data_IF_288181921260
#
_entry.id   IF_288181921260
#
_cell.length_a   1.000
_cell.length_b   1.000
_cell.length_c   1.000
_cell.angle_alpha   90.00
_cell.angle_beta   90.00
_cell.angle_gamma   90.00
#
_symmetry.space_group_name_H-M   'P 1'
#
loop_
_entity.id
_entity.type
_entity.pdbx_description
1 polymer ?
#
# COMPACT_ATOMS: atom_id res chain seq x y z
N UNK A 1 -16.20 89.68 -26.42
CA UNK A 1 -14.85 90.25 -26.60
C UNK A 1 -13.38 89.67 -25.64
N UNK A 2 -12.97 88.97 -26.41
CA UNK A 2 -10.92 88.47 -26.69
C UNK A 2 -10.93 87.54 -25.42
N UNK A 3 -10.33 86.39 -25.30
CA UNK A 3 -8.89 86.13 -26.06
C UNK A 3 -7.83 86.67 -25.04
N UNK A 4 -7.23 85.54 -24.29
CA UNK A 4 -6.09 85.30 -24.77
C UNK A 4 -4.97 84.14 -23.32
N UNK A 5 -5.13 82.80 -24.17
CA UNK A 5 -3.65 82.15 -24.15
C UNK A 5 -2.22 82.38 -23.39
N UNK A 6 -1.46 81.65 -23.14
CA UNK A 6 -0.34 81.60 -22.34
C UNK A 6 0.49 80.70 -21.91
N UNK A 7 0.57 80.03 -22.68
CA UNK A 7 1.40 78.40 -22.61
C UNK A 7 3.17 78.99 -21.52
N UNK A 8 3.35 77.82 -21.02
CA UNK A 8 4.78 77.37 -20.60
C UNK A 8 5.02 76.37 -20.71
N UNK A 9 6.40 75.60 -21.43
CA UNK A 9 6.76 73.96 -21.65
C UNK A 9 8.04 73.92 -21.02
N UNK A 10 8.28 73.13 -20.18
CA UNK A 10 9.06 71.72 -20.93
C UNK A 10 9.35 70.69 -19.78
N UNK A 11 9.60 69.66 -20.46
CA UNK A 11 10.13 68.32 -19.94
C UNK A 11 9.93 67.42 -18.56
N UNK A 12 9.80 66.17 -18.80
CA UNK A 12 9.62 65.21 -19.82
C UNK A 12 10.76 64.30 -18.50
N UNK A 13 10.23 63.19 -18.28
CA UNK A 13 10.69 61.68 -18.46
C UNK A 13 9.44 60.40 -17.91
N UNK A 14 9.86 59.72 -18.72
CA UNK A 14 8.55 57.94 -18.38
C UNK A 14 8.94 57.09 -17.10
N UNK A 15 8.06 56.65 -17.10
CA UNK A 15 8.02 55.38 -16.23
C UNK A 15 6.50 54.80 -15.15
N UNK A 16 6.85 53.44 -16.69
CA UNK A 16 5.36 53.42 -16.45
C UNK A 16 5.58 51.87 -15.37
N UNK A 17 4.06 51.63 -14.86
CA UNK A 17 3.53 50.45 -14.31
C UNK A 17 3.75 50.21 -13.06
N UNK A 18 2.78 49.83 -11.62
CA UNK A 18 3.26 49.42 -10.77
C UNK A 18 1.23 49.26 -9.96
N UNK A 19 0.54 48.25 -10.57
CA UNK A 19 -0.18 47.78 -10.07
C UNK A 19 0.18 46.26 -9.38
N UNK A 20 0.58 46.58 -8.04
CA UNK A 20 0.98 45.59 -6.71
C UNK A 20 0.31 45.35 -5.98
N UNK A 21 -1.02 44.29 -6.28
CA UNK A 21 -2.02 43.77 -4.98
C UNK A 21 -1.34 42.74 -4.48
N UNK A 22 -1.21 42.70 -3.50
CA UNK A 22 -1.70 41.58 -1.98
C UNK A 22 -2.17 40.53 -2.67
N UNK A 23 -1.24 39.12 -1.60
CA UNK A 23 -2.79 38.27 -1.06
C UNK A 23 -1.94 36.89 -1.91
N UNK A 24 -1.07 36.73 -1.71
CA UNK A 24 -1.07 35.18 -1.54
C UNK A 24 -1.20 34.17 -0.25
N UNK A 25 -2.63 33.41 -0.62
CA UNK A 25 -2.28 32.75 0.69
C UNK A 25 -2.84 31.22 0.71
N UNK A 26 -2.46 30.02 0.32
CA UNK A 26 -2.50 29.05 1.06
C UNK A 26 -3.95 28.25 1.13
N UNK A 27 -4.03 27.20 0.04
CA UNK A 27 -5.46 26.61 -0.30
C UNK A 27 -4.65 24.58 -0.46
N UNK A 28 -3.80 24.44 0.59
CA UNK A 28 -2.91 23.15 0.19
C UNK A 28 -3.14 22.31 1.17
N UNK A 29 -4.09 22.09 2.32
CA UNK A 29 -3.69 21.71 3.82
C UNK A 29 -5.31 20.69 4.09
N UNK A 30 -5.93 20.63 3.16
CA UNK A 30 -7.19 19.80 3.41
C UNK A 30 -6.67 18.54 2.74
N UNK A 31 -6.27 17.82 2.01
CA UNK A 31 -6.07 16.79 1.32
C UNK A 31 -5.43 15.73 1.60
N UNK A 32 -3.95 16.30 2.81
CA UNK A 32 -3.20 15.56 3.90
C UNK A 32 -3.98 15.42 5.10
N UNK A 33 -4.53 16.13 5.30
CA UNK A 33 -5.42 15.87 6.67
C UNK A 33 -6.34 15.03 6.36
N UNK A 34 -6.93 14.73 5.82
CA UNK A 34 -8.42 13.64 5.20
C UNK A 34 -7.68 12.50 4.36
N UNK A 35 -6.18 12.23 4.36
CA UNK A 35 -6.00 11.03 3.65
C UNK A 35 -5.29 10.59 5.29
N UNK A 36 -4.69 11.43 6.40
CA UNK A 36 -4.29 10.78 7.41
C UNK A 36 -5.16 10.26 8.53
N UNK A 37 -6.59 10.66 8.43
CA UNK A 37 -7.92 10.09 8.73
C UNK A 37 -8.44 8.85 8.38
N UNK A 38 -8.33 9.04 7.15
CA UNK A 38 -8.71 7.50 6.33
C UNK A 38 -7.51 6.05 6.95
N UNK A 39 -6.08 6.40 6.63
CA UNK A 39 -5.46 5.76 6.99
C UNK A 39 -5.47 4.95 8.78
N UNK A 40 -5.84 6.07 9.48
CA UNK A 40 -6.32 5.87 10.61
C UNK A 40 -6.91 5.47 11.07
N UNK A 41 -8.23 5.38 10.65
CA UNK A 41 -9.52 4.76 11.15
C UNK A 41 -9.35 3.26 10.23
N UNK A 42 -8.86 2.98 8.96
CA UNK A 42 -8.59 1.79 8.51
C UNK A 42 -7.76 0.64 9.37
N UNK A 43 -6.49 1.61 10.04
CA UNK A 43 -5.65 1.35 10.52
C UNK A 43 -6.43 0.26 11.60
N UNK A 44 -6.77 1.32 12.27
CA UNK A 44 -7.98 0.91 13.43
C UNK A 44 -8.77 0.31 13.54
N UNK A 45 -9.61 -0.39 12.43
CA UNK A 45 -10.19 -0.89 11.88
C UNK A 45 -10.15 -2.52 11.74
N UNK A 46 -8.98 -2.75 10.97
CA UNK A 46 -8.09 -4.15 11.09
C UNK A 46 -7.56 -4.25 12.31
N UNK A 47 -7.05 -3.68 13.26
CA UNK A 47 -6.89 -4.23 14.63
C UNK A 47 -8.41 -4.54 15.59
N UNK A 48 -8.95 -3.69 15.39
CA UNK A 48 -10.43 -3.64 15.95
C UNK A 48 -11.04 -4.81 14.96
N UNK A 49 -11.60 -4.85 14.03
CA UNK A 49 -12.51 -5.79 13.35
C UNK A 49 -12.15 -6.99 13.25
N UNK A 50 -10.87 -6.98 12.68
CA UNK A 50 -9.90 -8.23 12.20
C UNK A 50 -9.32 -9.27 13.00
N UNK A 51 -9.14 -8.06 14.46
CA UNK A 51 -7.76 -8.68 15.37
C UNK A 51 -6.37 -8.85 14.82
N UNK A 52 -6.53 -8.10 13.24
CA UNK A 52 -4.80 -8.24 12.86
C UNK A 52 -3.96 -7.18 13.44
N UNK A 53 -2.57 -8.09 13.78
CA UNK A 53 -1.27 -6.98 14.40
C UNK A 53 -0.81 -6.27 13.08
N UNK A 54 -0.86 -4.80 13.20
CA UNK A 54 -0.90 -4.00 12.13
C UNK A 54 0.57 -2.91 13.05
N UNK A 55 1.04 -1.98 11.70
CA UNK A 55 2.00 -0.97 12.47
C UNK A 55 2.55 -0.37 11.15
N UNK A 56 3.09 0.59 11.31
CA UNK A 56 3.25 1.92 10.41
C UNK A 56 4.54 1.17 9.59
N UNK A 57 4.51 1.51 8.03
CA UNK A 57 5.39 1.48 7.16
C UNK A 57 6.14 2.70 6.48
N UNK A 58 7.34 2.00 6.34
CA UNK A 58 8.20 3.14 5.91
C UNK A 58 7.30 4.23 4.74
N UNK A 59 7.17 5.32 4.80
CA UNK A 59 6.77 6.44 3.87
C UNK A 59 7.73 6.49 2.93
N UNK A 60 6.64 6.61 1.70
CA UNK A 60 8.01 6.87 0.51
C UNK A 60 7.88 8.45 0.66
N UNK A 61 9.33 8.95 -0.10
CA UNK A 61 10.10 10.42 -0.61
C UNK A 61 9.15 10.96 -1.22
N UNK A 62 8.94 11.98 -0.98
CA UNK A 62 8.61 12.85 -2.01
C UNK A 62 9.32 12.65 -3.89
N UNK A 63 10.55 12.48 -3.96
CA UNK A 63 11.33 11.45 -5.08
C UNK A 63 10.60 10.07 -5.72
N UNK A 64 9.40 9.92 -4.82
CA UNK A 64 8.45 8.60 -5.16
C UNK A 64 10.13 7.27 -4.81
N UNK A 65 10.94 7.30 -3.99
CA UNK A 65 11.78 6.21 -3.64
C UNK A 65 11.09 6.11 -2.08
N UNK A 66 12.04 5.22 -1.53
CA UNK A 66 11.25 4.50 -0.31
C UNK A 66 12.36 5.41 0.91
N UNK A 67 11.47 6.13 1.20
CA UNK A 67 12.05 6.72 2.85
C UNK A 67 12.80 5.63 3.68
N UNK A 68 13.41 4.45 3.66
CA UNK A 68 14.47 3.82 4.27
C UNK A 68 15.82 3.81 3.90
N UNK A 69 16.38 4.71 2.80
CA UNK A 69 18.14 4.94 2.80
C UNK A 69 18.15 3.86 2.17
N UNK A 70 17.94 2.65 1.85
CA UNK A 70 18.10 1.72 1.12
C UNK A 70 18.10 1.77 -0.57
N UNK A 71 19.32 2.19 -1.10
CA UNK A 71 19.56 2.35 -2.34
C UNK A 71 19.46 0.88 -3.26
N UNK A 72 18.34 1.27 -4.37
CA UNK A 72 17.55 -0.08 -4.86
C UNK A 72 16.13 -0.93 -4.02
N UNK A 73 15.77 -0.25 -3.09
CA UNK A 73 14.23 -0.88 -2.21
C UNK A 73 13.80 -1.47 -3.12
N UNK A 74 13.32 -2.80 -3.37
CA UNK A 74 12.70 -4.13 -4.01
C UNK A 74 11.09 -3.95 -3.09
N UNK A 75 11.12 -3.55 -2.24
CA UNK A 75 9.16 -2.97 -2.17
C UNK A 75 8.91 -1.43 -1.39
N UNK A 76 9.17 0.08 -2.55
CA UNK A 76 9.29 1.13 -1.89
C UNK A 76 7.78 1.24 -1.15
N UNK A 77 7.62 1.52 -0.21
CA UNK A 77 6.90 1.92 0.70
C UNK A 77 5.99 0.98 1.66
N UNK A 78 6.08 -0.41 0.67
CA UNK A 78 5.96 -1.68 1.06
C UNK A 78 5.84 -2.36 2.24
N UNK A 79 6.58 -1.83 3.41
CA UNK A 79 7.69 -2.66 4.27
C UNK A 79 7.66 -1.75 5.46
N UNK A 80 7.66 -2.64 6.69
CA UNK A 80 7.78 -2.09 8.13
C UNK A 80 9.60 -1.18 8.28
N UNK A 81 9.39 -0.40 8.93
CA UNK A 81 10.69 -0.10 9.51
C UNK A 81 11.76 -1.35 10.23
N UNK A 82 12.68 -1.48 9.84
CA UNK A 82 13.89 -2.62 10.24
C UNK A 82 14.37 -1.85 11.83
N UNK A 83 14.30 -2.23 12.83
CA UNK A 83 12.80 -3.93 13.21
C UNK A 83 12.00 -3.53 14.01
N UNK A 84 11.16 -2.78 13.44
CA UNK A 84 9.69 -2.50 13.98
C UNK A 84 8.91 -3.62 13.54
N UNK A 85 9.13 -4.98 12.91
CA UNK A 85 7.75 -5.41 13.00
C UNK A 85 7.79 -6.20 13.91
N UNK A 86 8.14 -6.59 15.12
CA UNK A 86 8.10 -7.20 16.40
C UNK A 86 7.38 -6.58 17.13
N UNK A 87 7.11 -5.01 16.67
CA UNK A 87 6.16 -3.45 17.66
C UNK A 87 4.63 -3.97 16.95
N UNK A 88 4.38 -4.97 15.89
CA UNK A 88 2.90 -4.83 15.40
C UNK A 88 2.20 -4.88 16.27
N UNK A 89 1.08 -5.02 16.38
CA UNK A 89 -0.19 -4.71 17.62
C UNK A 89 -1.72 -4.02 16.75
N UNK A 90 -2.32 -5.19 17.53
CA UNK A 90 -3.65 -4.79 17.39
C UNK A 90 -4.80 -4.02 18.89
N UNK A 91 -3.62 -3.76 19.47
CA UNK A 91 -4.02 -3.10 20.90
C UNK A 91 -4.20 -1.12 19.89
N UNK A 92 -5.59 -1.39 20.39
CA UNK A 92 -6.56 0.14 19.36
C UNK A 92 -5.77 1.57 20.01
N UNK A 93 -5.31 1.65 21.21
CA UNK A 93 -4.47 2.62 21.95
C UNK A 93 -3.29 2.71 20.94
N UNK A 94 -2.25 1.64 21.00
CA UNK A 94 -1.11 1.79 19.96
C UNK A 94 -1.03 2.22 18.83
N UNK A 95 -2.09 1.58 18.17
CA UNK A 95 -2.26 1.41 16.86
C UNK A 95 -2.72 3.13 16.60
N UNK A 96 -3.30 3.70 17.39
CA UNK A 96 -4.18 5.25 17.07
C UNK A 96 -3.37 5.57 17.38
N UNK A 97 -2.68 5.98 18.36
CA UNK A 97 -0.83 6.66 18.47
C UNK A 97 -0.35 6.45 17.64
N UNK A 98 -0.37 5.72 17.27
CA UNK A 98 1.30 5.36 15.26
C UNK A 98 0.72 6.64 14.76
N UNK A 99 -1.03 6.33 14.01
CA UNK A 99 -1.47 7.08 12.99
C UNK A 99 -1.46 8.72 13.15
N UNK A 100 -1.28 8.79 14.75
CA UNK A 100 -1.16 10.96 15.17
C UNK A 100 0.05 10.91 15.09
N UNK A 101 1.02 10.26 15.39
CA UNK A 101 2.45 10.75 15.16
C UNK A 101 2.71 10.22 13.21
N UNK A 102 1.98 9.83 12.82
CA UNK A 102 3.05 9.37 11.27
C UNK A 102 1.72 9.26 10.47
N UNK A 103 0.55 10.39 10.44
CA UNK A 103 -0.67 10.21 9.34
C UNK A 103 -0.57 9.61 8.32
N UNK A 104 0.83 9.91 7.55
CA UNK A 104 1.10 9.39 5.95
C UNK A 104 1.15 7.96 6.01
N UNK A 105 2.18 7.61 6.92
CA UNK A 105 2.49 6.18 7.33
C UNK A 105 1.74 5.20 6.37
N UNK A 106 1.86 4.30 5.57
CA UNK A 106 1.40 3.01 5.02
C UNK A 106 1.24 2.05 6.52
N UNK A 107 0.26 1.60 6.13
CA UNK A 107 -0.61 0.73 7.11
C UNK A 107 0.09 -1.02 6.61
N UNK A 108 1.09 -1.85 7.66
CA UNK A 108 1.57 -2.74 7.31
C UNK A 108 0.91 -3.73 8.52
N UNK A 109 0.74 -4.86 7.56
CA UNK A 109 0.22 -6.14 8.50
C UNK A 109 1.41 -7.01 8.63
N UNK A 110 1.36 -7.57 10.04
CA UNK A 110 2.54 -8.89 10.53
C UNK A 110 1.64 -9.75 9.94
N UNK A 111 2.51 -10.73 9.13
CA UNK A 111 1.92 -12.17 8.46
C UNK A 111 1.78 -12.95 9.54
N UNK A 112 1.31 -14.05 9.82
CA UNK A 112 1.53 -14.91 11.00
C UNK A 112 1.73 -15.19 12.44
N UNK A 113 1.80 -14.14 13.02
CA UNK A 113 1.92 -13.70 14.47
C UNK A 113 0.59 -13.32 15.02
N UNK A 114 0.29 -14.26 16.31
CA UNK A 114 -1.03 -14.35 17.01
C UNK A 114 -2.19 -14.81 16.21
N UNK A 115 -1.71 -15.64 15.20
CA UNK A 115 -2.96 -16.08 14.36
C UNK A 115 -3.67 -15.07 13.40
N UNK A 116 -2.68 -13.90 13.11
CA UNK A 116 -2.82 -13.33 12.16
C UNK A 116 -3.07 -13.89 10.32
N UNK A 117 -3.59 -13.71 9.67
CA UNK A 117 -3.23 -13.87 7.96
C UNK A 117 -1.92 -14.21 7.85
N UNK A 118 -1.36 -15.35 7.18
CA UNK A 118 -0.56 -15.32 6.24
C UNK A 118 -0.96 -15.24 4.74
N UNK A 119 0.11 -15.00 3.78
CA UNK A 119 -0.21 -14.69 2.73
C UNK A 119 0.36 -15.42 1.44
N UNK A 120 0.15 -15.31 0.56
CA UNK A 120 0.65 -16.01 -0.69
C UNK A 120 0.48 -14.81 -1.90
N UNK A 121 1.45 -14.60 -2.51
CA UNK A 121 1.51 -13.50 -3.74
C UNK A 121 2.27 -13.67 -4.61
N UNK A 122 1.80 -13.39 -5.85
CA UNK A 122 2.60 -13.20 -7.12
C UNK A 122 2.72 -11.69 -7.89
N UNK A 123 3.13 -11.66 -9.07
CA UNK A 123 3.28 -10.41 -9.66
C UNK A 123 1.56 -9.87 -10.21
N UNK A 124 1.33 -8.87 -9.81
CA UNK A 124 0.19 -8.14 -9.66
C UNK A 124 -0.45 -8.54 -11.61
N UNK A 125 0.10 -8.35 -12.15
CA UNK A 125 0.63 -9.16 -14.03
C UNK A 125 -0.55 -10.35 -14.28
N UNK A 126 0.10 -11.41 -13.39
CA UNK A 126 -0.81 -12.37 -13.00
C UNK A 126 -2.38 -12.76 -12.48
N UNK A 127 -2.66 -11.75 -11.87
CA UNK A 127 -3.99 -11.52 -10.74
C UNK A 127 -4.87 -11.68 -11.37
N UNK A 128 -5.26 -10.97 -12.31
CA UNK A 128 -6.75 -11.52 -13.08
C UNK A 128 -6.74 -12.61 -13.48
N UNK A 129 -5.80 -13.28 -13.94
CA UNK A 129 -5.97 -14.92 -14.72
C UNK A 129 -6.15 -15.60 -13.29
N UNK A 130 -5.45 -15.49 -12.43
CA UNK A 130 -5.68 -16.27 -10.79
C UNK A 130 -6.93 -16.10 -10.59
N UNK A 131 -7.38 -14.52 -10.26
CA UNK A 131 -8.80 -14.62 -9.95
C UNK A 131 -9.78 -15.37 -10.06
N UNK A 132 -10.23 -15.24 -12.36
CA UNK A 132 -10.88 -15.52 -12.52
C UNK A 132 -10.83 -17.10 -12.76
N UNK A 133 -9.31 -18.04 -12.47
CA UNK A 133 -9.80 -19.61 -13.14
C UNK A 133 -10.17 -20.04 -11.21
N UNK A 134 -9.27 -19.21 -9.56
CA UNK A 134 -9.91 -19.65 -8.46
C UNK A 134 -11.55 -19.53 -8.52
N UNK A 135 -12.40 -18.23 -9.73
CA UNK A 135 -13.99 -18.37 -9.11
C UNK A 135 -14.40 -19.33 -10.28
N UNK A 136 -13.69 -20.04 -11.67
CA UNK A 136 -14.17 -20.69 -12.10
C UNK A 136 -14.08 -22.20 -11.82
N UNK A 137 -12.98 -22.48 -10.62
CA UNK A 137 -12.87 -23.76 -9.93
C UNK A 137 -13.37 -23.62 -8.47
N UNK A 138 -14.91 -22.67 -8.94
CA UNK A 138 -15.50 -22.45 -7.38
C UNK A 138 -14.93 -22.75 -5.92
N UNK A 139 -13.50 -21.90 -6.05
CA UNK A 139 -12.26 -21.78 -4.71
C UNK A 139 -12.99 -20.99 -4.33
N UNK A 140 -13.53 -20.62 -3.02
CA UNK A 140 -13.70 -19.25 -2.44
C UNK A 140 -12.44 -19.06 -1.91
N UNK A 141 -11.97 -17.72 -2.22
CA UNK A 141 -11.02 -16.67 -1.73
C UNK A 141 -11.45 -16.29 -0.47
N UNK A 142 -10.22 -15.72 0.16
CA UNK A 142 -10.36 -14.67 1.34
C UNK A 142 -9.90 -13.55 1.05
N UNK A 143 -9.46 -12.31 1.29
CA UNK A 143 -8.64 -11.05 1.07
C UNK A 143 -8.02 -11.31 0.39
N UNK A 144 -7.79 -10.38 -0.88
CA UNK A 144 -6.91 -9.94 -1.33
C UNK A 144 -6.27 -8.98 -2.08
N UNK A 145 -5.52 -8.58 -1.43
CA UNK A 145 -4.70 -7.02 -1.55
C UNK A 145 -3.88 -6.94 -3.45
N UNK A 146 -4.43 -5.83 -3.51
CA UNK A 146 -3.55 -5.36 -4.78
C UNK A 146 -2.34 -4.32 -4.87
N UNK A 147 -1.49 -4.54 -5.14
CA UNK A 147 -0.26 -3.11 -5.03
C UNK A 147 -0.03 -3.16 -6.89
N UNK A 148 0.78 -1.87 -6.86
CA UNK A 148 1.47 -1.54 -8.27
C UNK A 148 2.02 -2.96 -8.66
N UNK A 149 3.03 -3.47 -7.87
CA UNK A 149 3.79 -4.46 -8.03
C UNK A 149 3.17 -6.33 -8.09
N UNK A 150 2.67 -6.38 -7.17
CA UNK A 150 1.81 -7.70 -6.71
C UNK A 150 0.08 -8.25 -6.04
N UNK A 151 0.01 -8.90 -6.38
CA UNK A 151 -1.31 -9.09 -5.36
C UNK A 151 -0.79 -9.87 -4.51
N UNK A 152 -1.75 -10.57 -3.19
CA UNK A 152 -1.16 -10.79 -1.94
C UNK A 152 -3.27 -11.65 -1.61
N UNK A 153 -3.04 -12.89 -1.55
CA UNK A 153 -4.05 -13.82 -1.18
C UNK A 153 -3.47 -13.92 0.54
N UNK A 154 -4.33 -13.49 1.26
CA UNK A 154 -4.48 -13.73 2.56
C UNK A 154 -5.17 -15.14 2.94
N UNK A 155 -4.55 -15.76 3.90
CA UNK A 155 -4.64 -17.50 3.79
C UNK A 155 -5.06 -17.26 5.37
N UNK A 156 -5.21 -18.56 5.88
CA UNK A 156 -5.47 -19.14 6.87
C UNK A 156 -3.55 -19.02 7.74
N UNK A 157 -2.91 -19.22 8.88
CA UNK A 157 -1.92 -19.38 9.34
C UNK A 157 -1.74 -20.52 9.03
N UNK A 158 -0.23 -21.05 8.50
CA UNK A 158 0.63 -22.14 7.78
C UNK A 158 1.92 -21.57 8.69
N UNK A 159 2.16 -23.36 9.60
CA UNK A 159 3.66 -23.26 9.43
C UNK A 159 4.77 -23.49 8.14
N UNK A 160 5.41 -22.95 8.38
CA UNK A 160 7.05 -23.28 7.47
C UNK A 160 7.18 -24.77 7.08
N UNK A 161 6.78 -25.83 8.25
CA UNK A 161 7.24 -27.31 7.90
C UNK A 161 5.93 -27.75 6.74
N UNK A 162 4.62 -27.34 7.63
CA UNK A 162 3.32 -27.20 6.62
C UNK A 162 3.28 -27.20 5.21
N UNK A 163 4.07 -25.96 4.43
CA UNK A 163 4.45 -25.38 3.62
C UNK A 163 5.35 -26.35 2.69
N UNK A 164 6.47 -26.29 3.56
CA UNK A 164 7.59 -27.55 3.10
C UNK A 164 7.24 -28.40 2.50
N UNK A 165 6.29 -29.54 2.69
CA UNK A 165 5.27 -30.69 2.56
C UNK A 165 4.46 -30.27 1.26
N UNK A 166 4.15 -29.08 1.27
CA UNK A 166 2.93 -28.84 0.21
C UNK A 166 3.74 -28.25 -1.03
N UNK A 167 4.87 -27.91 -0.60
CA UNK A 167 5.43 -27.12 -2.16
C UNK A 167 6.61 -28.75 -2.42
N UNK A 168 7.25 -29.41 -1.97
CA UNK A 168 7.77 -30.60 -1.83
C UNK A 168 7.15 -31.86 -2.63
N UNK A 169 5.37 -31.53 -2.73
CA UNK A 169 5.06 -32.66 -3.83
C UNK A 169 4.57 -31.81 -4.70
N UNK A 170 5.38 -31.19 -5.36
CA UNK A 170 5.06 -30.45 -6.84
C UNK A 170 6.57 -30.24 -7.85
N UNK A 171 6.42 -30.36 -8.97
CA UNK A 171 7.46 -30.64 -9.52
C UNK A 171 7.51 -29.12 -9.95
N UNK A 172 7.52 -28.37 -9.94
CA UNK A 172 8.23 -27.18 -10.24
C UNK A 172 6.93 -26.04 -9.13
N UNK A 173 7.56 -24.74 -8.61
CA UNK A 173 7.36 -23.78 -7.83
C UNK A 173 8.62 -22.93 -8.36
N UNK A 174 7.43 -21.53 -9.47
CA UNK A 174 7.96 -20.22 -10.18
C UNK A 174 8.45 -19.16 -8.56
N UNK A 175 9.92 -18.89 -8.50
CA UNK A 175 10.32 -17.96 -7.85
C UNK A 175 9.72 -16.82 -7.40
N UNK A 176 8.99 -16.36 -8.57
CA UNK A 176 7.79 -15.18 -8.69
C UNK A 176 6.51 -15.41 -7.63
N UNK A 177 6.32 -16.40 -7.29
CA UNK A 177 5.51 -16.84 -5.95
C UNK A 177 6.33 -17.02 -4.68
N UNK A 178 5.65 -15.92 -3.41
CA UNK A 178 6.29 -15.62 -2.39
C UNK A 178 5.39 -16.11 -1.45
N UNK A 179 6.01 -16.40 -0.44
CA UNK A 179 4.95 -16.87 0.87
C UNK A 179 5.24 -16.14 1.86
N UNK A 180 4.65 -15.66 2.82
CA UNK A 180 4.26 -14.17 3.94
C UNK A 180 3.73 -15.72 5.31
N UNK A 181 4.55 -16.31 5.77
CA UNK A 181 4.61 -16.82 6.72
C UNK A 181 4.77 -15.72 8.40
N UNK A 182 4.85 -16.27 9.60
CA UNK A 182 5.33 -15.62 10.76
C UNK A 182 6.70 -15.22 10.51
N UNK A 183 6.41 -13.62 11.01
CA UNK A 183 7.53 -12.69 10.15
C UNK A 183 7.93 -12.31 9.08
N UNK A 184 7.20 -12.15 8.27
CA UNK A 184 6.08 -12.22 6.97
C UNK A 184 5.66 -10.63 7.16
N UNK A 185 5.33 -9.94 6.20
CA UNK A 185 4.54 -8.40 6.64
C UNK A 185 4.00 -8.38 4.92
N UNK A 186 2.67 -7.56 4.63
CA UNK A 186 2.16 -7.14 3.70
C UNK A 186 1.84 -5.79 3.69
N UNK A 187 1.81 -4.89 2.88
CA UNK A 187 0.83 -3.82 2.95
C UNK A 187 -0.75 -3.88 2.98
N UNK A 188 -1.37 -3.36 3.73
CA UNK A 188 -2.55 -3.10 3.85
C UNK A 188 -3.66 -1.80 3.02
N UNK A 189 -4.21 -2.05 2.48
CA UNK A 189 -5.18 -0.61 2.01
C UNK A 189 -5.76 -0.04 3.11
N UNK A 190 -5.59 1.44 3.20
CA UNK A 190 -5.72 2.30 1.41
C UNK A 190 -4.17 2.95 1.32
N UNK A 191 -3.56 2.40 1.96
CA UNK A 191 -1.93 2.45 2.03
C UNK A 191 -0.99 2.86 0.89
N UNK A 192 -1.10 4.57 1.36
CA UNK A 192 0.26 4.55 -0.09
C UNK A 192 1.21 3.92 -0.26
N UNK A 193 2.13 4.05 -1.40
CA UNK A 193 3.52 3.49 -1.74
C UNK A 193 4.09 4.11 -2.82
N UNK A 194 5.26 3.88 -3.20
CA UNK A 194 6.00 5.02 -3.76
C UNK A 194 5.27 4.33 -5.29
N UNK A 195 5.01 3.59 -5.66
CA UNK A 195 4.44 3.06 -7.16
C UNK A 195 2.75 3.83 -6.75
N UNK A 196 2.31 4.10 -6.03
CA UNK A 196 1.13 3.76 -6.20
C UNK A 196 -0.02 3.42 -4.36
N UNK A 197 -0.60 2.64 -4.60
CA UNK A 197 -1.32 2.36 -3.41
C UNK A 197 -1.56 0.84 -3.50
N UNK A 198 -1.67 0.17 -2.29
CA UNK A 198 -2.56 -0.90 -1.74
C UNK A 198 -4.05 -0.32 -2.10
N UNK A 199 -4.60 -1.77 -2.24
CA UNK A 199 -6.12 -1.85 -2.57
C UNK A 199 -6.50 -2.81 -2.70
N UNK A 200 -7.89 -3.07 -2.19
CA UNK A 200 -8.48 -4.53 -2.18
C UNK A 200 -9.04 -4.72 -3.61
N UNK A 201 -8.41 -5.69 -3.88
CA UNK A 201 -8.78 -6.46 -5.12
C UNK A 201 -9.92 -7.48 -4.86
N UNK A 202 -10.07 -7.91 -3.23
CA UNK A 202 -11.17 -8.68 -2.10
C UNK A 202 -11.24 -8.00 -0.73
N UNK A 203 -12.33 -7.55 -0.50
CA UNK A 203 -11.93 -7.17 0.63
C UNK A 203 -12.09 -8.02 1.91
N UNK A 204 -11.92 -7.85 2.86
CA UNK A 204 -12.19 -8.69 4.14
C UNK A 204 -13.63 -8.33 4.18
N UNK A 205 -14.52 -9.48 3.97
CA UNK A 205 -15.87 -9.67 4.10
C UNK A 205 -16.48 -10.49 5.49
N UNK A 206 -17.06 -10.15 6.67
CA UNK A 206 -16.94 -11.22 7.58
C UNK A 206 -18.21 -12.38 7.03
N UNK A 207 -17.90 -13.66 7.39
CA UNK A 207 -18.99 -14.29 7.64
C UNK A 207 -20.03 -14.01 8.41
N UNK A 208 -21.02 -15.08 8.26
CA UNK A 208 -22.50 -15.09 9.04
C UNK A 208 -22.04 -15.18 10.58
N UNK A 209 -20.97 -15.95 10.62
CA UNK A 209 -20.16 -16.26 12.39
C UNK A 209 -19.62 -14.44 12.52
N UNK A 210 -19.22 -13.78 11.86
CA UNK A 210 -18.69 -12.33 11.90
C UNK A 210 -17.50 -12.21 12.13
N UNK A 211 -16.68 -13.48 11.11
CA UNK A 211 -15.40 -13.67 11.03
C UNK A 211 -14.77 -14.20 9.64
N UNK A 212 -13.58 -12.95 9.55
CA UNK A 212 -12.81 -13.08 8.14
C UNK A 212 -12.71 -14.82 7.85
N UNK A 213 -13.29 -15.14 6.68
CA UNK A 213 -13.23 -15.87 6.44
C UNK A 213 -11.64 -15.99 5.53
N UNK A 214 -10.82 -17.30 5.72
CA UNK A 214 -9.04 -17.40 5.20
C UNK A 214 -9.47 -18.77 4.59
N UNK A 215 -9.07 -18.60 3.49
CA UNK A 215 -8.84 -20.17 2.58
C UNK A 215 -7.16 -20.74 3.53
N UNK A 216 -7.14 -22.08 3.54
CA UNK A 216 -6.09 -22.66 3.53
C UNK A 216 -5.24 -22.63 2.23
N UNK A 217 -3.72 -21.89 2.42
CA UNK A 217 -2.66 -22.32 1.44
C UNK A 217 -3.21 -23.24 0.03
N UNK A 218 -2.83 -24.74 1.04
CA UNK A 218 -3.35 -25.85 -0.45
C UNK A 218 -4.60 -25.56 -0.87
N UNK A 219 -5.33 -24.98 -0.56
CA UNK A 219 -6.85 -24.57 -1.76
C UNK A 219 -6.56 -24.05 -2.47
N UNK A 220 -5.62 -23.04 -2.80
CA UNK A 220 -4.78 -21.99 -3.46
C UNK A 220 -3.97 -22.25 -4.35
N UNK A 221 -3.17 -23.05 -3.60
CA UNK A 221 -1.60 -23.00 -4.23
C UNK A 221 -1.13 -23.51 -6.16
N UNK A 222 -2.40 -24.65 -5.87
CA UNK A 222 -2.18 -25.07 -7.54
C UNK A 222 -2.36 -24.21 -8.48
N UNK A 223 -3.78 -23.45 -8.26
CA UNK A 223 -4.52 -21.85 -9.56
C UNK A 223 -2.69 -21.25 -9.30
N UNK A 224 -2.52 -20.99 -8.15
CA UNK A 224 -1.43 -19.62 -7.95
C UNK A 224 -0.07 -19.91 -8.80
N UNK A 225 0.12 -21.12 -8.33
CA UNK A 225 1.43 -21.59 -9.23
C UNK A 225 1.39 -21.79 -10.52
N UNK A 226 0.11 -21.76 -11.38
CA UNK A 226 0.07 -21.90 -12.80
C UNK A 226 -0.34 -20.53 -13.16
N UNK A 227 -0.87 -19.51 -12.74
CA UNK A 227 -0.66 -18.14 -12.70
C UNK A 227 0.48 -17.63 -12.78
N UNK A 228 1.29 -18.24 -11.57
CA UNK A 228 3.07 -17.85 -11.73
C UNK A 228 3.57 -18.30 -13.03
N UNK A 229 3.50 -19.36 -13.82
CA UNK A 229 4.49 -19.99 -14.43
C UNK A 229 3.79 -19.57 -16.05
N UNK A 230 2.38 -18.92 -16.06
CA UNK A 230 1.50 -18.54 -17.28
C UNK A 230 2.04 -16.97 -17.46
N UNK A 231 2.84 -16.47 -16.09
CA UNK A 231 3.24 -14.65 -16.62
C UNK A 231 4.59 -14.83 -16.42
N UNK A 232 5.07 -15.07 -17.89
CA UNK A 232 6.88 -14.37 -17.05
C UNK A 232 7.28 -13.41 -16.28
N UNK A 233 8.07 -13.80 -15.15
CA UNK A 233 8.78 -12.88 -14.46
C UNK A 233 9.14 -11.30 -15.02
N UNK A 234 7.96 -10.63 -14.55
CA UNK A 234 8.82 -9.41 -14.81
C UNK A 234 9.85 -8.88 -13.92
N UNK A 235 10.76 -9.27 -15.04
CA UNK A 235 11.99 -9.16 -14.41
C UNK A 235 12.49 -7.45 -13.73
N UNK A 236 12.44 -7.66 -12.25
CA UNK A 236 13.55 -6.09 -12.33
C UNK A 236 14.80 -6.09 -13.15
N UNK A 237 14.71 -4.66 -13.85
CA UNK A 237 15.73 -4.34 -14.51
C UNK A 237 16.84 -4.64 -13.68
N UNK A 238 17.78 -5.12 -13.48
CA UNK A 238 18.89 -4.91 -12.79
C UNK A 238 19.52 -3.73 -13.85
N UNK A 239 19.48 -3.01 -13.51
CA UNK A 239 20.09 -1.77 -13.87
C UNK A 239 21.56 -2.15 -14.05
N UNK A 240 21.95 -2.05 -15.31
CA UNK A 240 23.82 -2.01 -15.81
C UNK A 240 24.25 -0.35 -15.66
#
# INVERSE_FOLDING_TARGET
MREILGMRRTNGRGGSGGDGGSGGDGTGGGAGRGSGRALRDAALGYARHCGWPVLPGVEAGPDGRCGCGKPGCVVPGAHPLDPELLAASSDRRMVGWWWIRRPAAPIILATGTDGAPCAVSLPAAAAPWAHAELANRGVRTGPVVITPSRAHWLVAPYDPAELGELLYARDLVPGSLRFHSAGGYVPLPPSPLAAGRAAWLRGPWPGRDGRIRLPRTAALLDVLVEAAIRTPGGGSRLAS
#
